data_IF_121256403606
#
_entry.id   IF_121256403606
#
_cell.length_a   1.000
_cell.length_b   1.000
_cell.length_c   1.000
_cell.angle_alpha   90.00
_cell.angle_beta   90.00
_cell.angle_gamma   90.00
#
_symmetry.space_group_name_H-M   'P 1'
#
loop_
_entity.id
_entity.type
_entity.pdbx_description
1 polymer ?
#
# COMPACT_ATOMS: atom_id res chain seq x y z
N UNK A 1 14.67 -15.10 0.76
CA UNK A 1 13.60 -15.42 0.40
C UNK A 1 13.08 -16.72 1.10
N UNK A 2 12.12 -16.81 1.24
CA UNK A 2 11.92 -18.00 1.78
C UNK A 2 11.28 -19.04 1.21
N UNK A 3 12.52 -20.19 0.80
CA UNK A 3 12.18 -20.84 -0.54
C UNK A 3 11.59 -22.34 0.29
N UNK A 4 10.40 -22.46 0.71
CA UNK A 4 9.39 -23.58 1.17
C UNK A 4 8.59 -23.77 0.42
N UNK A 5 8.13 -24.89 -0.26
CA UNK A 5 7.20 -25.24 -1.16
C UNK A 5 6.02 -25.27 -1.00
N UNK A 6 5.39 -23.67 -1.73
CA UNK A 6 4.45 -22.90 -2.06
C UNK A 6 3.61 -23.83 -3.44
N UNK A 7 2.78 -23.93 -3.20
CA UNK A 7 2.22 -25.25 -4.13
C UNK A 7 2.06 -24.59 -5.48
N UNK A 8 2.70 -23.00 -5.85
CA UNK A 8 3.02 -22.67 -7.23
C UNK A 8 4.17 -22.95 -7.27
N UNK A 9 4.45 -22.97 -8.64
CA UNK A 9 5.62 -23.45 -9.74
C UNK A 9 6.78 -22.12 -10.32
N UNK A 10 7.66 -21.84 -10.37
CA UNK A 10 8.65 -20.73 -11.08
C UNK A 10 7.96 -19.52 -11.82
N UNK A 11 6.63 -20.52 -12.77
CA UNK A 11 5.80 -19.41 -13.68
C UNK A 11 4.64 -18.35 -12.83
N UNK A 12 4.07 -19.25 -11.87
CA UNK A 12 3.08 -18.60 -11.07
C UNK A 12 3.89 -17.26 -10.13
N UNK A 13 4.99 -17.76 -9.73
CA UNK A 13 5.79 -16.55 -8.92
C UNK A 13 6.30 -15.75 -9.64
N UNK A 14 7.24 -15.99 -10.84
CA UNK A 14 7.36 -14.98 -11.60
C UNK A 14 5.95 -13.97 -12.75
N UNK A 15 4.85 -14.40 -12.45
CA UNK A 15 3.69 -13.91 -12.84
C UNK A 15 3.04 -12.92 -12.12
N UNK A 16 3.56 -13.34 -10.87
CA UNK A 16 2.76 -12.63 -9.36
C UNK A 16 3.85 -11.51 -8.78
N UNK A 17 5.07 -11.30 -8.96
CA UNK A 17 6.28 -10.76 -9.25
C UNK A 17 6.33 -9.38 -10.17
N UNK A 18 5.72 -10.45 -11.41
CA UNK A 18 5.43 -9.03 -12.63
C UNK A 18 4.21 -8.21 -12.20
N UNK A 19 3.37 -8.98 -12.09
CA UNK A 19 1.97 -7.70 -11.18
C UNK A 19 2.04 -6.82 -10.40
N UNK A 20 3.15 -7.79 -9.46
CA UNK A 20 3.68 -6.83 -7.85
C UNK A 20 4.47 -5.53 -8.46
N UNK A 21 5.08 -5.74 -9.18
CA UNK A 21 6.10 -4.58 -10.05
C UNK A 21 5.31 -3.55 -10.64
N UNK A 22 4.21 -3.85 -11.51
CA UNK A 22 3.24 -3.13 -11.92
C UNK A 22 2.39 -2.34 -11.10
N UNK A 23 2.29 -2.81 -10.06
CA UNK A 23 1.30 -2.08 -8.96
C UNK A 23 1.81 -1.16 -7.86
N UNK A 24 3.48 -1.07 -8.05
CA UNK A 24 4.26 -0.02 -7.71
C UNK A 24 4.31 0.76 -8.48
N UNK A 25 3.81 2.05 -7.66
CA UNK A 25 3.84 3.28 -8.51
C UNK A 25 5.54 3.99 -8.13
N UNK A 26 5.63 3.60 -7.16
CA UNK A 26 7.00 3.92 -6.44
C UNK A 26 7.00 5.88 -6.12
N UNK A 27 5.97 6.06 -6.04
CA UNK A 27 5.27 7.64 -5.78
C UNK A 27 6.16 8.09 -4.21
N UNK A 28 7.07 9.12 -4.77
CA UNK A 28 7.48 9.53 -3.15
C UNK A 28 6.38 10.32 -2.45
N UNK A 29 6.38 10.77 -1.13
CA UNK A 29 5.53 11.14 -0.32
C UNK A 29 5.83 12.55 -0.50
N UNK A 30 4.93 12.96 -0.69
CA UNK A 30 5.27 15.01 -1.02
C UNK A 30 4.22 15.72 0.04
N UNK A 31 4.34 16.97 0.28
CA UNK A 31 3.12 17.71 1.18
C UNK A 31 1.64 17.54 0.24
N UNK A 32 0.36 17.60 1.09
CA UNK A 32 -0.52 17.90 0.30
C UNK A 32 -1.72 18.77 1.01
N UNK A 33 -2.72 19.28 0.23
CA UNK A 33 -4.07 20.39 0.44
C UNK A 33 -4.62 18.87 1.62
N UNK A 34 -4.62 17.80 1.57
CA UNK A 34 -5.70 16.63 2.06
C UNK A 34 -5.31 15.25 1.62
N UNK A 35 -5.10 14.20 2.72
CA UNK A 35 -4.95 12.59 2.08
C UNK A 35 -6.34 12.24 2.09
N UNK A 36 -6.19 11.33 1.24
CA UNK A 36 -7.79 10.81 1.06
C UNK A 36 -6.90 9.45 1.28
N UNK A 37 -8.05 8.59 2.20
CA UNK A 37 -8.05 7.26 2.90
C UNK A 37 -8.72 6.41 2.22
N UNK A 38 -8.41 5.81 1.30
CA UNK A 38 -9.55 4.50 0.99
C UNK A 38 -9.67 3.05 2.26
N UNK A 39 -11.27 3.39 2.59
CA UNK A 39 -11.36 2.57 3.49
C UNK A 39 -11.00 0.59 3.24
N UNK A 40 -10.39 0.02 3.89
CA UNK A 40 -10.36 -1.12 3.83
C UNK A 40 -10.39 -2.30 4.46
N UNK A 41 -10.48 -3.02 4.79
CA UNK A 41 -9.94 -4.22 6.21
C UNK A 41 -8.61 -4.80 6.27
N UNK A 42 -7.64 -4.19 5.06
CA UNK A 42 -6.12 -4.17 5.29
C UNK A 42 -5.52 -3.27 6.82
N UNK A 43 -5.53 -3.44 7.87
CA UNK A 43 -5.53 -2.73 8.72
C UNK A 43 -3.95 -1.79 8.46
N UNK A 44 -3.03 -2.57 7.00
CA UNK A 44 -1.90 -1.37 6.79
C UNK A 44 -2.40 -0.26 6.45
N UNK A 45 -3.72 -0.04 5.82
CA UNK A 45 -4.00 1.30 4.92
C UNK A 45 -4.14 2.43 6.29
N UNK A 46 -5.24 1.52 7.45
CA UNK A 46 -4.87 2.76 8.65
C UNK A 46 -3.52 3.20 9.27
N UNK A 47 -2.75 2.50 9.17
CA UNK A 47 -1.48 2.38 9.64
C UNK A 47 -0.29 3.24 8.73
N UNK A 48 -0.85 3.15 8.13
CA UNK A 48 0.13 4.15 7.15
C UNK A 48 -0.62 5.33 6.87
N UNK A 49 -1.76 5.59 6.96
CA UNK A 49 -2.50 6.79 7.48
C UNK A 49 -2.50 7.51 8.33
N UNK A 50 -2.31 6.59 9.89
CA UNK A 50 -1.92 7.43 10.90
C UNK A 50 -0.19 7.82 11.04
N UNK A 51 0.71 6.83 10.64
CA UNK A 51 2.13 7.48 9.94
C UNK A 51 2.10 8.85 9.43
N UNK A 52 1.40 9.10 8.26
CA UNK A 52 1.84 9.81 7.42
C UNK A 52 0.78 11.64 7.90
N UNK A 53 -0.20 11.27 9.11
CA UNK A 53 -0.84 12.47 10.10
C UNK A 53 0.36 13.09 11.38
N UNK A 54 1.08 12.02 11.53
CA UNK A 54 2.32 12.23 12.22
C UNK A 54 3.08 12.83 11.92
N UNK A 55 3.14 12.48 10.46
CA UNK A 55 4.55 13.07 9.48
C UNK A 55 4.02 14.51 9.40
N UNK A 56 2.64 15.30 9.56
CA UNK A 56 2.12 16.55 9.44
C UNK A 56 2.09 16.11 7.61
N UNK A 57 1.93 15.72 6.87
CA UNK A 57 2.50 15.78 5.40
C UNK A 57 1.16 16.71 4.48
N UNK A 58 -0.15 16.49 5.63
CA UNK A 58 -1.05 17.14 5.18
C UNK A 58 -2.39 17.97 6.36
N UNK A 59 -2.58 18.50 6.11
CA UNK A 59 -3.70 19.65 7.16
C UNK A 59 -4.94 18.55 7.46
N UNK A 60 -5.21 18.00 6.41
CA UNK A 60 -6.97 16.82 6.18
C UNK A 60 -6.62 15.70 5.85
N UNK A 61 -7.31 15.17 6.66
CA UNK A 61 -7.30 13.48 6.12
C UNK A 61 -8.74 13.07 6.08
N UNK A 62 -9.32 12.90 4.84
CA UNK A 62 -10.74 12.25 4.67
C UNK A 62 -10.71 10.37 4.43
N UNK A 63 -11.67 10.04 5.53
CA UNK A 63 -11.77 8.77 5.06
C UNK A 63 -13.05 8.01 4.50
N UNK A 64 -12.57 7.44 3.41
CA UNK A 64 -14.15 6.54 2.78
C UNK A 64 -14.14 5.48 3.41
N UNK A 65 -15.60 4.51 2.86
CA UNK A 65 -15.87 3.09 2.97
C UNK A 65 -16.81 2.82 4.46
N UNK A 66 -17.36 1.99 4.55
CA UNK A 66 -18.24 1.65 5.51
C UNK A 66 -18.25 0.57 6.15
#
# INVERSE_FOLDING_TARGET
MIHGDLPWNTEIENASLTLWEYHRLEHRIEPADMVLILGSHDLRVGNRAAELHRQGIAPLFLFTGG
#
